data_IF_140713929261
#
_entry.id   IF_140713929261
#
_cell.length_a   1.000
_cell.length_b   1.000
_cell.length_c   1.000
_cell.angle_alpha   90.00
_cell.angle_beta   90.00
_cell.angle_gamma   90.00
#
_symmetry.space_group_name_H-M   'P 1'
#
loop_
_entity.id
_entity.type
_entity.pdbx_description
1 polymer ?
#
# COMPACT_ATOMS: atom_id res chain seq x y z
N UNK A 1 51.32 16.80 -16.65
CA UNK A 1 50.58 15.72 -16.48
C UNK A 1 50.99 14.73 -14.91
N UNK A 2 51.91 14.83 -14.39
CA UNK A 2 52.07 14.35 -12.81
C UNK A 2 51.20 15.20 -11.99
N UNK A 3 51.68 16.43 -12.17
CA UNK A 3 51.30 18.04 -11.24
C UNK A 3 49.32 17.44 -10.45
N UNK A 4 49.15 17.70 -11.81
CA UNK A 4 47.05 17.30 -11.88
C UNK A 4 46.78 16.55 -11.60
N UNK A 5 47.01 14.95 -11.52
CA UNK A 5 46.91 13.47 -10.78
C UNK A 5 46.96 13.93 -9.57
N UNK A 6 48.07 14.40 -8.83
CA UNK A 6 48.24 14.46 -7.32
C UNK A 6 47.48 15.39 -6.73
N UNK A 7 47.00 16.15 -7.35
CA UNK A 7 46.30 17.67 -7.01
C UNK A 7 44.66 17.14 -7.44
N UNK A 8 44.25 16.35 -7.79
CA UNK A 8 43.29 15.41 -7.63
C UNK A 8 42.82 14.82 -6.56
N UNK A 9 44.26 13.71 -6.38
CA UNK A 9 44.57 13.03 -5.60
C UNK A 9 44.16 13.79 -4.19
N UNK A 10 44.53 14.82 -3.60
CA UNK A 10 45.07 15.65 -2.94
C UNK A 10 43.20 16.30 -2.82
N UNK A 11 42.80 16.58 -3.04
CA UNK A 11 41.32 17.06 -3.46
C UNK A 11 40.19 16.14 -2.86
N UNK A 12 40.58 14.87 -3.91
CA UNK A 12 39.58 13.69 -3.61
C UNK A 12 39.83 13.40 -2.24
N UNK A 13 41.08 13.24 -1.75
CA UNK A 13 40.79 12.65 0.00
C UNK A 13 40.25 14.07 1.13
N UNK A 14 40.93 15.11 0.70
CA UNK A 14 39.94 16.31 1.49
C UNK A 14 38.79 16.25 1.47
N UNK A 15 38.08 15.81 0.25
CA UNK A 15 36.53 15.89 0.08
C UNK A 15 35.87 14.61 0.93
N UNK A 16 36.64 13.64 0.85
CA UNK A 16 36.45 12.59 1.81
C UNK A 16 36.77 12.46 3.22
N UNK A 17 37.67 13.47 3.75
CA UNK A 17 37.84 14.17 5.21
C UNK A 17 36.95 15.09 5.54
N UNK A 18 36.33 15.65 4.51
CA UNK A 18 34.98 16.72 4.81
C UNK A 18 33.07 15.78 4.95
N UNK A 19 33.68 15.00 4.04
CA UNK A 19 32.51 13.88 4.18
C UNK A 19 32.54 13.07 5.16
N UNK A 20 33.23 12.32 5.90
CA UNK A 20 33.82 12.11 6.80
C UNK A 20 33.69 12.70 8.11
N UNK A 21 33.75 14.08 8.43
CA UNK A 21 33.74 14.94 9.04
C UNK A 21 31.93 15.59 9.40
N UNK A 22 31.33 15.25 8.43
CA UNK A 22 29.88 15.93 7.94
C UNK A 22 29.19 14.76 8.64
N UNK A 23 29.74 13.61 8.34
CA UNK A 23 29.01 11.92 8.71
C UNK A 23 28.76 11.96 10.31
N UNK A 24 30.49 12.37 10.93
CA UNK A 24 30.69 12.27 12.05
C UNK A 24 29.91 12.87 13.21
N UNK A 25 29.55 14.77 12.21
CA UNK A 25 28.78 15.50 12.83
C UNK A 25 27.34 14.99 12.62
N UNK A 26 27.03 14.41 11.82
CA UNK A 26 25.62 13.53 11.74
C UNK A 26 25.47 12.54 12.69
N UNK A 27 26.39 11.71 12.91
CA UNK A 27 26.23 10.63 13.99
C UNK A 27 26.24 11.20 15.47
N UNK A 28 26.75 12.39 15.68
CA UNK A 28 27.19 12.91 16.93
C UNK A 28 25.62 13.70 17.28
N UNK A 29 24.81 14.27 16.20
CA UNK A 29 23.51 15.04 16.42
C UNK A 29 22.95 13.46 16.82
N UNK A 30 22.81 12.72 15.61
CA UNK A 30 21.39 11.26 15.99
C UNK A 30 21.62 11.31 17.32
N UNK A 31 22.66 11.00 17.86
CA UNK A 31 22.75 10.82 19.13
C UNK A 31 22.43 11.18 20.16
N UNK A 32 22.90 12.57 20.37
CA UNK A 32 22.27 13.69 21.57
C UNK A 32 20.76 13.70 20.92
N UNK A 33 20.04 13.60 19.67
CA UNK A 33 18.60 13.28 19.65
C UNK A 33 18.04 12.23 20.48
N UNK A 34 18.63 11.16 20.10
CA UNK A 34 18.78 9.51 20.77
C UNK A 34 18.67 9.96 22.48
N UNK A 35 19.83 11.07 23.09
CA UNK A 35 19.91 10.47 24.22
C UNK A 35 18.82 11.41 24.70
N UNK A 36 18.71 12.64 24.23
CA UNK A 36 17.59 13.51 24.86
C UNK A 36 15.75 13.02 24.57
N UNK A 37 15.66 11.98 23.47
CA UNK A 37 14.69 11.14 23.65
C UNK A 37 14.74 9.97 24.66
N UNK A 38 15.55 9.28 25.27
CA UNK A 38 16.07 8.60 26.07
C UNK A 38 15.92 9.03 27.33
N UNK A 39 16.26 10.37 27.71
CA UNK A 39 16.61 10.65 28.68
C UNK A 39 15.03 11.40 29.05
N UNK A 40 13.87 11.97 27.76
CA UNK A 40 12.32 11.84 28.18
C UNK A 40 12.03 9.88 28.40
N UNK A 41 12.49 9.42 27.80
CA UNK A 41 11.96 7.78 28.01
C UNK A 41 12.59 7.30 29.54
N UNK A 42 13.09 8.35 30.45
CA UNK A 42 13.51 7.94 31.78
C UNK A 42 12.42 8.27 32.44
N UNK A 43 11.09 9.36 31.84
CA UNK A 43 9.97 9.45 32.87
C UNK A 43 8.92 8.25 32.40
N UNK A 44 9.00 7.54 31.25
CA UNK A 44 8.52 6.49 31.01
C UNK A 44 8.97 5.59 31.91
N UNK A 45 10.03 5.19 32.41
CA UNK A 45 10.94 4.03 33.25
C UNK A 45 10.63 4.06 34.68
N UNK A 46 9.83 5.69 35.18
CA UNK A 46 9.07 5.36 36.28
C UNK A 46 7.77 4.50 36.32
N UNK A 47 7.06 4.59 35.08
CA UNK A 47 5.86 3.58 34.98
C UNK A 47 6.35 2.03 35.03
N UNK A 48 7.20 2.01 34.56
CA UNK A 48 7.63 -0.20 34.25
C UNK A 48 8.48 -0.33 35.77
N UNK A 49 8.69 0.39 37.02
CA UNK A 49 9.08 -0.08 38.34
C UNK A 49 8.95 0.20 39.51
N UNK A 50 7.57 0.44 39.53
CA UNK A 50 7.13 1.49 40.68
C UNK A 50 5.57 0.97 41.06
N UNK A 51 5.52 -0.29 41.14
CA UNK A 51 4.44 -0.84 42.09
C UNK A 51 3.04 -1.30 42.31
N UNK A 52 3.22 -2.18 41.19
CA UNK A 52 2.20 -2.87 40.60
C UNK A 52 1.88 -4.09 40.96
N UNK A 53 3.22 -4.83 42.20
CA UNK A 53 3.10 -6.44 42.33
C UNK A 53 2.64 -6.52 43.38
N UNK A 54 1.99 -5.55 44.31
CA UNK A 54 2.49 -6.24 45.99
C UNK A 54 1.52 -5.45 46.46
N UNK A 55 0.31 -4.76 46.52
CA UNK A 55 -1.08 -4.08 47.51
C UNK A 55 -2.36 -4.09 47.14
N UNK A 56 -2.66 -4.40 46.15
CA UNK A 56 -4.18 -4.47 45.38
C UNK A 56 -4.28 -5.38 44.82
N UNK A 57 -4.54 -6.65 44.71
CA UNK A 57 -5.61 -7.53 44.75
C UNK A 57 -7.04 -7.30 44.55
N UNK A 58 -7.24 -6.14 43.87
CA UNK A 58 -8.39 -5.99 43.34
C UNK A 58 -9.00 -7.04 42.50
N UNK A 59 -10.09 -7.46 42.51
CA UNK A 59 -10.67 -8.01 41.01
C UNK A 59 -11.17 -7.67 40.42
N UNK A 60 -11.04 -7.41 38.67
CA UNK A 60 -11.29 -6.72 37.63
C UNK A 60 -12.92 -6.57 38.00
N UNK A 61 -13.71 -6.92 38.63
CA UNK A 61 -15.21 -6.79 38.71
C UNK A 61 -15.16 -5.87 40.26
N UNK A 62 -13.99 -6.09 41.25
CA UNK A 62 -14.10 -4.81 42.62
C UNK A 62 -13.76 -3.37 41.97
N UNK A 63 -12.69 -3.51 40.94
CA UNK A 63 -12.50 -2.22 40.09
C UNK A 63 -13.05 -2.07 39.54
N UNK A 64 -13.52 -2.71 38.67
CA UNK A 64 -14.95 -2.03 37.52
C UNK A 64 -16.24 -1.12 38.66
N UNK A 65 -16.39 -2.11 39.51
CA UNK A 65 -17.69 -1.40 40.30
C UNK A 65 -16.98 -0.11 40.96
N UNK A 66 -16.11 -0.09 41.30
CA UNK A 66 -15.39 0.88 42.44
C UNK A 66 -15.57 1.91 41.48
N UNK A 67 -14.86 1.97 40.13
CA UNK A 67 -14.67 2.83 38.75
C UNK A 67 -16.07 3.57 39.09
N UNK A 68 -16.63 2.50 38.69
CA UNK A 68 -18.26 2.58 38.35
C UNK A 68 -19.06 3.77 39.36
N UNK A 69 -18.74 3.21 40.92
CA UNK A 69 -19.37 3.69 41.40
C UNK A 69 -18.64 5.34 41.78
N UNK A 70 -17.35 5.19 42.14
CA UNK A 70 -16.84 6.86 41.63
C UNK A 70 -17.00 7.59 40.62
N UNK A 71 -18.07 7.49 39.23
CA UNK A 71 -18.22 7.97 38.54
C UNK A 71 -19.26 8.05 38.52
N UNK A 72 -20.13 7.22 39.10
CA UNK A 72 -21.96 8.25 38.72
C UNK A 72 -21.79 8.65 40.51
N UNK A 73 -20.78 8.96 41.49
CA UNK A 73 -20.84 9.99 42.27
C UNK A 73 -20.25 11.40 41.52
N UNK A 74 -19.27 11.27 40.99
CA UNK A 74 -18.30 12.76 40.16
C UNK A 74 -19.48 13.06 39.35
N UNK A 75 -19.95 12.12 38.70
CA UNK A 75 -21.46 12.93 37.63
C UNK A 75 -22.62 13.21 38.98
N UNK A 76 -22.85 13.21 39.81
CA UNK A 76 -23.83 13.23 40.57
C UNK A 76 -23.48 14.31 41.33
N UNK A 77 -22.13 14.70 41.85
CA UNK A 77 -21.39 15.60 42.13
C UNK A 77 -21.32 16.71 41.26
N UNK A 78 -21.17 16.34 40.23
CA UNK A 78 -21.49 17.52 38.63
C UNK A 78 -22.45 17.77 38.55
N UNK A 79 -23.84 17.19 38.76
CA UNK A 79 -25.29 17.88 38.53
C UNK A 79 -25.68 18.44 39.53
N UNK A 80 -25.22 17.87 41.37
CA UNK A 80 -25.90 18.90 42.48
C UNK A 80 -24.97 20.07 42.26
N UNK A 81 -23.69 20.24 41.95
CA UNK A 81 -22.80 21.23 42.03
C UNK A 81 -23.11 22.57 40.82
N UNK A 82 -23.94 22.13 39.35
CA UNK A 82 -24.53 22.90 38.67
C UNK A 82 -25.84 22.75 38.57
N UNK A 83 -26.42 23.46 39.71
CA UNK A 83 -27.77 23.38 39.17
C UNK A 83 -27.66 25.01 38.20
N UNK A 84 -27.92 24.77 37.01
CA UNK A 84 -27.78 25.93 35.97
C UNK A 84 -28.61 27.09 36.57
N UNK A 85 -28.26 28.54 36.97
CA UNK A 85 -29.01 29.62 36.89
C UNK A 85 -29.09 29.65 35.80
N UNK A 86 -30.34 29.59 35.10
CA UNK A 86 -31.16 30.44 34.01
C UNK A 86 -31.01 31.71 34.26
N UNK A 87 -29.84 32.24 33.95
CA UNK A 87 -29.54 33.45 33.76
C UNK A 87 -28.38 33.77 32.51
N UNK A 88 -29.25 34.29 31.33
CA UNK A 88 -28.52 35.30 30.27
C UNK A 88 -27.26 34.38 29.31
N UNK A 89 -26.85 34.08 29.86
CA UNK A 89 -25.32 32.99 29.08
C UNK A 89 -25.53 31.95 28.07
N UNK A 90 -27.08 31.37 27.80
CA UNK A 90 -27.65 30.37 27.58
C UNK A 90 -27.24 30.75 25.89
N UNK A 91 -27.87 31.97 25.76
CA UNK A 91 -27.84 32.69 24.17
C UNK A 91 -26.29 32.50 23.30
N UNK A 92 -25.41 32.87 23.83
CA UNK A 92 -23.87 33.00 23.80
C UNK A 92 -23.51 31.48 23.69
N UNK A 93 -23.85 31.18 24.48
CA UNK A 93 -23.23 29.70 24.52
C UNK A 93 -23.58 28.46 23.48
N UNK A 94 -24.95 28.98 23.00
CA UNK A 94 -26.26 28.20 22.00
C UNK A 94 -25.03 28.63 20.61
N UNK A 95 -24.77 29.64 20.26
CA UNK A 95 -24.25 30.55 19.43
C UNK A 95 -22.72 29.89 18.91
N UNK A 96 -22.34 29.83 20.19
CA UNK A 96 -20.97 29.58 20.23
C UNK A 96 -20.48 27.94 19.90
N UNK A 97 -21.49 27.20 20.45
CA UNK A 97 -21.82 25.56 20.38
C UNK A 97 -21.67 25.30 18.58
N UNK A 98 -23.09 26.02 18.32
CA UNK A 98 -23.36 25.70 16.51
C UNK A 98 -22.65 26.60 15.94
N UNK A 99 -21.43 27.46 16.12
CA UNK A 99 -20.37 28.11 15.32
C UNK A 99 -18.84 26.72 15.35
N UNK A 100 -18.67 26.43 16.51
CA UNK A 100 -18.09 25.18 16.83
C UNK A 100 -18.59 23.67 15.89
N UNK A 101 -19.96 23.52 15.77
CA UNK A 101 -20.49 22.51 15.07
C UNK A 101 -20.31 22.82 13.85
N UNK A 102 -20.53 24.08 13.35
CA UNK A 102 -20.18 24.18 12.03
C UNK A 102 -18.88 24.13 11.07
N UNK A 103 -18.33 24.49 12.04
CA UNK A 103 -16.36 24.73 12.10
C UNK A 103 -15.78 23.42 11.76
N UNK A 104 -16.53 22.62 12.52
CA UNK A 104 -16.11 21.05 12.72
C UNK A 104 -17.03 19.97 11.33
N UNK A 105 -18.16 20.47 11.08
CA UNK A 105 -18.80 19.67 10.18
C UNK A 105 -17.88 20.50 8.61
N UNK A 106 -17.38 21.91 8.35
CA UNK A 106 -16.83 22.47 7.58
C UNK A 106 -15.64 21.95 6.92
N UNK A 107 -14.69 21.56 8.71
CA UNK A 107 -13.57 20.74 8.38
C UNK A 107 -13.40 19.29 7.98
N UNK A 108 -14.74 18.83 8.49
CA UNK A 108 -14.69 17.15 8.01
C UNK A 108 -15.07 17.24 6.81
N UNK A 109 -16.18 17.85 6.50
CA UNK A 109 -16.40 18.16 4.50
C UNK A 109 -15.09 18.38 3.78
N UNK A 110 -14.59 19.18 3.90
CA UNK A 110 -13.28 19.82 3.45
C UNK A 110 -11.96 18.67 3.62
N UNK A 111 -12.00 17.58 4.53
CA UNK A 111 -11.64 16.51 4.65
C UNK A 111 -11.69 15.19 3.73
N UNK A 112 -13.12 15.00 3.42
CA UNK A 112 -13.55 14.03 3.09
C UNK A 112 -13.66 14.59 1.42
N UNK A 113 -13.35 15.69 1.13
CA UNK A 113 -13.53 16.18 -0.39
C UNK A 113 -11.94 16.17 -0.78
N UNK A 114 -10.90 16.35 0.19
CA UNK A 114 -9.63 16.07 0.37
C UNK A 114 -9.51 14.70 -0.28
N UNK A 115 -9.57 13.57 0.63
CA UNK A 115 -9.43 12.57 0.82
C UNK A 115 -10.21 11.78 -0.61
N UNK A 116 -11.44 12.21 -1.16
CA UNK A 116 -11.99 11.81 -1.91
C UNK A 116 -10.85 12.51 -3.88
N UNK A 117 -10.99 13.71 -3.51
CA UNK A 117 -9.89 14.20 -4.64
C UNK A 117 -8.17 13.28 -4.63
N UNK A 118 -8.17 13.06 -3.83
CA UNK A 118 -6.85 12.04 -3.59
C UNK A 118 -6.96 10.46 -4.05
N UNK A 119 -7.72 10.00 -3.75
CA UNK A 119 -8.87 8.50 -3.98
C UNK A 119 -8.54 8.42 -5.53
N UNK A 120 -9.43 9.77 -6.45
CA UNK A 120 -9.39 9.72 -7.59
C UNK A 120 -7.73 10.13 -8.33
N UNK A 121 -7.22 10.53 -7.76
CA UNK A 121 -5.85 11.27 -8.59
C UNK A 121 -5.00 9.57 -8.62
N UNK A 122 -5.31 8.80 -7.42
CA UNK A 122 -4.46 7.63 -7.22
C UNK A 122 -4.85 6.45 -8.16
N UNK A 123 -6.36 6.54 -8.19
CA UNK A 123 -7.03 5.56 -9.00
C UNK A 123 -6.78 6.02 -10.62
N UNK A 124 -6.76 7.27 -11.32
CA UNK A 124 -6.38 7.69 -12.32
C UNK A 124 -4.79 7.32 -12.78
N UNK A 125 -3.97 7.22 -11.83
CA UNK A 125 -2.67 7.37 -12.37
C UNK A 125 -2.69 5.83 -12.05
N UNK A 126 -3.18 4.88 -11.45
CA UNK A 126 -2.74 3.33 -11.52
C UNK A 126 -3.64 2.94 -12.47
N UNK A 127 -4.60 3.12 -13.40
CA UNK A 127 -5.54 2.84 -14.00
C UNK A 127 -4.18 3.46 -15.42
N UNK A 128 -4.11 4.58 -15.79
CA UNK A 128 -2.36 4.57 -16.37
C UNK A 128 -1.51 3.64 -16.51
N UNK A 129 -0.91 3.32 -15.52
CA UNK A 129 0.17 2.67 -15.45
C UNK A 129 -0.70 1.09 -15.77
N UNK A 130 -1.82 0.79 -15.65
CA UNK A 130 -2.15 -0.59 -16.24
C UNK A 130 -2.58 -0.60 -17.50
N UNK A 131 -2.75 0.26 -17.63
CA UNK A 131 -3.17 0.86 -19.68
C UNK A 131 -1.76 0.59 -19.90
N UNK A 132 -0.53 1.27 -19.48
CA UNK A 132 0.76 1.25 -20.23
C UNK A 132 1.05 -0.18 -20.27
N UNK A 133 0.88 -0.61 -18.82
CA UNK A 133 1.38 -2.31 -19.46
C UNK A 133 0.60 -3.08 -20.08
N UNK A 134 -0.47 -3.17 -20.06
CA UNK A 134 -1.74 -3.16 -21.10
C UNK A 134 -1.21 -3.08 -22.67
N UNK A 135 -0.55 -2.00 -22.78
CA UNK A 135 -0.03 -1.46 -24.48
C UNK A 135 1.70 -2.35 -24.82
N UNK A 136 1.94 -2.19 -23.25
CA UNK A 136 3.31 -2.74 -23.85
C UNK A 136 3.25 -4.62 -23.88
N UNK A 137 2.56 -4.65 -23.31
CA UNK A 137 2.08 -6.32 -23.34
C UNK A 137 1.86 -6.70 -24.43
N UNK A 138 0.61 -5.62 -25.30
CA UNK A 138 0.20 -6.28 -27.11
C UNK A 138 1.01 -6.23 -27.67
N UNK A 139 2.21 -5.21 -27.64
CA UNK A 139 3.52 -4.41 -28.40
C UNK A 139 3.81 -6.20 -28.71
N UNK A 140 4.72 -6.33 -27.41
CA UNK A 140 5.51 -7.73 -27.55
C UNK A 140 4.85 -9.24 -27.54
N UNK A 141 3.77 -9.08 -27.40
CA UNK A 141 2.88 -10.31 -27.98
C UNK A 141 2.94 -10.27 -29.68
N UNK A 142 2.85 -8.63 -30.34
CA UNK A 142 2.65 -8.68 -31.72
C UNK A 142 4.15 -9.02 -32.20
N UNK A 143 5.44 -8.82 -31.29
CA UNK A 143 6.50 -9.03 -31.59
C UNK A 143 6.68 -10.45 -31.63
N UNK A 144 6.46 -11.36 -30.54
CA UNK A 144 6.95 -12.70 -30.29
C UNK A 144 5.75 -14.04 -31.33
N UNK A 145 5.17 -13.06 -31.20
CA UNK A 145 3.64 -13.73 -32.11
C UNK A 145 3.91 -13.56 -33.46
N UNK A 146 4.44 -12.36 -34.15
CA UNK A 146 4.70 -12.62 -35.31
C UNK A 146 5.40 -13.55 -36.01
N UNK A 147 4.98 -13.96 -37.74
CA UNK A 147 5.70 -14.97 -37.98
C UNK A 147 7.08 -15.33 -38.24
N UNK A 148 7.70 -13.98 -38.61
CA UNK A 148 8.96 -13.87 -38.25
C UNK A 148 10.08 -13.90 -37.21
N UNK A 149 9.43 -13.97 -36.13
CA UNK A 149 9.60 -14.09 -35.26
C UNK A 149 10.02 -15.98 -34.58
N UNK A 150 9.09 -16.48 -35.66
CA UNK A 150 8.86 -17.97 -35.36
C UNK A 150 9.79 -18.95 -35.67
N UNK A 151 10.95 -18.34 -36.57
CA UNK A 151 12.13 -19.11 -37.35
C UNK A 151 13.50 -19.13 -36.38
N UNK A 152 13.27 -18.06 -35.46
CA UNK A 152 14.86 -17.49 -35.04
C UNK A 152 15.28 -17.62 -33.50
N UNK A 153 14.24 -17.75 -33.01
CA UNK A 153 13.94 -17.46 -31.76
C UNK A 153 13.51 -18.77 -30.34
N UNK A 154 14.53 -18.78 -29.70
CA UNK A 154 14.74 -19.58 -28.60
C UNK A 154 13.85 -18.88 -27.74
N UNK A 155 12.48 -19.19 -26.79
CA UNK A 155 11.64 -18.31 -25.35
C UNK A 155 12.52 -19.20 -24.52
N UNK A 156 13.05 -18.09 -23.47
CA UNK A 156 13.08 -18.29 -22.39
C UNK A 156 11.52 -17.70 -21.18
N UNK A 157 12.11 -17.87 -20.13
CA UNK A 157 10.78 -17.48 -19.23
C UNK A 157 10.58 -15.74 -19.40
N UNK A 158 11.82 -14.95 -19.62
CA UNK A 158 11.76 -13.62 -19.55
C UNK A 158 11.59 -13.41 -21.05
N UNK A 159 11.25 -13.95 -22.23
CA UNK A 159 11.18 -13.35 -23.70
C UNK A 159 9.45 -13.71 -23.62
N UNK A 160 8.69 -14.29 -23.02
CA UNK A 160 7.94 -14.99 -23.65
C UNK A 160 6.87 -13.15 -22.74
N UNK A 161 5.61 -12.62 -23.34
CA UNK A 161 5.28 -11.49 -23.05
C UNK A 161 4.62 -11.64 -22.48
N UNK A 162 4.55 -11.71 -20.85
CA UNK A 162 3.44 -11.84 -19.69
C UNK A 162 2.74 -10.48 -19.56
N UNK A 163 1.36 -10.66 -19.12
CA UNK A 163 0.68 -9.19 -18.59
C UNK A 163 1.45 -9.14 -17.21
N UNK A 164 1.68 -7.98 -17.52
CA UNK A 164 2.65 -7.16 -16.53
C UNK A 164 3.80 -8.28 -15.58
N UNK A 165 4.26 -7.54 -14.44
CA UNK A 165 5.37 -8.21 -13.56
C UNK A 165 5.29 -9.32 -13.30
N UNK A 166 6.10 -10.19 -13.84
CA UNK A 166 6.53 -11.59 -13.26
C UNK A 166 6.01 -12.31 -12.01
N UNK A 167 5.22 -13.39 -11.69
CA UNK A 167 5.30 -13.84 -10.72
C UNK A 167 3.76 -13.65 -9.91
N UNK A 168 2.76 -13.00 -10.81
CA UNK A 168 1.39 -13.35 -9.87
C UNK A 168 0.26 -12.89 -10.75
N UNK A 169 -0.17 -14.37 -11.46
CA UNK A 169 -1.34 -14.43 -12.02
C UNK A 169 -2.86 -13.81 -12.08
N UNK A 170 -3.10 -13.28 -10.47
CA UNK A 170 -3.85 -12.16 -10.16
C UNK A 170 -3.66 -10.35 -10.83
N UNK A 171 -2.32 -9.99 -10.85
CA UNK A 171 -2.02 -8.64 -11.19
C UNK A 171 -2.37 -9.00 -12.72
N UNK A 172 -1.48 -9.92 -13.45
CA UNK A 172 -1.69 -10.25 -14.78
C UNK A 172 -3.44 -10.26 -15.17
N UNK A 173 -4.38 -10.90 -14.62
CA UNK A 173 -5.52 -10.00 -15.40
C UNK A 173 -5.84 -8.88 -14.63
N UNK A 174 -5.69 -8.31 -13.94
CA UNK A 174 -5.83 -7.11 -13.21
C UNK A 174 -5.31 -5.94 -14.83
N UNK A 175 -4.19 -6.68 -15.10
CA UNK A 175 -3.26 -5.88 -16.55
C UNK A 175 -4.34 -5.88 -17.59
N UNK A 176 -4.69 -7.12 -18.14
CA UNK A 176 -5.79 -7.60 -19.11
C UNK A 176 -7.04 -7.10 -18.92
N UNK A 177 -7.86 -7.10 -17.61
CA UNK A 177 -9.15 -6.28 -17.37
C UNK A 177 -9.06 -5.04 -17.38
N UNK A 178 -8.19 -4.25 -17.23
CA UNK A 178 -8.05 -2.74 -17.18
C UNK A 178 -8.80 -1.92 -17.57
N UNK A 179 -9.30 -2.42 -19.00
CA UNK A 179 -9.71 -0.91 -20.34
C UNK A 179 -11.35 -1.87 -20.05
N UNK A 180 -11.57 -3.50 -19.57
CA UNK A 180 -12.78 -4.08 -19.74
C UNK A 180 -14.22 -3.11 -19.01
N UNK A 181 -15.37 -3.23 -19.54
CA UNK A 181 -16.30 -2.82 -18.38
C UNK A 181 -16.74 -4.20 -17.72
N UNK A 182 -16.85 -4.34 -16.55
CA UNK A 182 -16.86 -5.75 -15.61
C UNK A 182 -18.34 -5.85 -15.85
N UNK A 183 -19.44 -4.47 -15.51
CA UNK A 183 -20.62 -4.15 -15.47
C UNK A 183 -21.48 -5.03 -17.35
N UNK A 184 -20.56 -5.14 -18.37
CA UNK A 184 -20.83 -5.53 -19.34
C UNK A 184 -20.34 -7.12 -19.63
N UNK A 185 -21.15 -7.85 -18.86
CA UNK A 185 -21.05 -9.47 -18.68
C UNK A 185 -20.94 -9.90 -20.68
N UNK A 186 -21.23 -9.47 -21.42
CA UNK A 186 -21.25 -9.87 -22.90
C UNK A 186 -19.77 -9.63 -23.42
N UNK A 187 -18.93 -8.28 -22.99
CA UNK A 187 -17.59 -7.83 -23.25
C UNK A 187 -16.75 -8.79 -22.58
N UNK A 188 -17.06 -9.14 -20.88
CA UNK A 188 -15.80 -9.55 -20.25
C UNK A 188 -15.59 -11.29 -20.67
N UNK A 189 -17.45 -12.09 -20.45
CA UNK A 189 -16.90 -13.21 -21.07
C UNK A 189 -16.31 -13.90 -22.92
N UNK A 190 -16.31 -12.88 -23.93
CA UNK A 190 -16.15 -12.59 -25.10
C UNK A 190 -14.40 -12.67 -25.09
N UNK A 191 -13.83 -11.60 -23.92
CA UNK A 191 -12.57 -11.22 -23.91
C UNK A 191 -12.43 -12.73 -22.92
N UNK A 192 -12.94 -13.28 -22.07
CA UNK A 192 -12.44 -14.13 -20.97
C UNK A 192 -12.02 -15.07 -21.58
N UNK A 193 -13.08 -15.64 -22.79
CA UNK A 193 -12.83 -16.94 -23.96
C UNK A 193 -11.93 -16.84 -24.72
N UNK A 194 -11.37 -15.33 -24.63
CA UNK A 194 -10.41 -14.73 -26.03
C UNK A 194 -8.79 -15.43 -25.50
N UNK A 195 -8.93 -15.16 -24.22
CA UNK A 195 -7.41 -15.24 -23.28
C UNK A 195 -7.86 -16.47 -23.43
N UNK A 196 -8.98 -17.18 -22.80
CA UNK A 196 -8.59 -18.56 -21.92
C UNK A 196 -8.18 -19.85 -23.74
N UNK A 197 -8.49 -19.17 -24.71
CA UNK A 197 -8.07 -19.62 -26.14
C UNK A 197 -6.33 -19.61 -25.90
N UNK A 198 -5.49 -18.46 -25.92
CA UNK A 198 -4.83 -18.11 -25.99
C UNK A 198 -3.60 -18.34 -25.13
N UNK A 199 -3.94 -18.59 -23.99
CA UNK A 199 -3.32 -18.91 -22.76
C UNK A 199 -3.42 -20.74 -22.20
N UNK A 200 -4.44 -21.37 -22.97
CA UNK A 200 -4.31 -22.67 -22.75
C UNK A 200 -3.25 -23.42 -22.83
N UNK A 201 -2.84 -24.10 -21.85
CA UNK A 201 -1.55 -25.03 -21.62
C UNK A 201 -1.35 -25.73 -22.91
N UNK A 202 -2.45 -26.60 -23.73
CA UNK A 202 -2.13 -27.31 -24.54
C UNK A 202 -2.03 -26.50 -26.13
N UNK A 203 -2.63 -25.60 -26.04
CA UNK A 203 -2.67 -24.62 -27.40
C UNK A 203 -1.29 -23.84 -27.38
N UNK A 204 -1.08 -23.01 -25.94
CA UNK A 204 0.28 -22.49 -25.65
C UNK A 204 1.42 -23.60 -26.38
N UNK A 205 1.60 -24.40 -25.94
CA UNK A 205 2.35 -25.57 -26.17
C UNK A 205 2.24 -26.19 -27.41
N UNK A 206 1.40 -26.49 -28.61
CA UNK A 206 1.43 -26.52 -29.54
C UNK A 206 1.85 -25.76 -30.48
N UNK A 207 1.38 -24.18 -30.14
CA UNK A 207 2.00 -22.87 -30.50
C UNK A 207 3.56 -22.81 -30.57
N UNK A 208 4.20 -22.88 -29.62
CA UNK A 208 5.57 -22.18 -28.63
C UNK A 208 6.17 -23.56 -28.30
N UNK A 209 5.90 -24.24 -28.28
CA UNK A 209 6.33 -25.49 -27.33
C UNK A 209 7.74 -26.17 -28.42
N UNK A 210 8.37 -25.76 -29.83
CA UNK A 210 9.23 -26.20 -30.65
C UNK A 210 10.23 -24.68 -30.35
N UNK A 211 9.74 -23.58 -29.82
CA UNK A 211 10.65 -22.58 -29.59
C UNK A 211 11.11 -22.90 -27.87
N UNK A 212 10.62 -23.17 -26.78
CA UNK A 212 10.72 -23.05 -25.53
C UNK A 212 12.16 -23.72 -25.42
N UNK A 213 13.07 -22.34 -24.00
CA UNK A 213 14.01 -23.38 -23.71
C UNK A 213 13.93 -24.61 -23.11
N UNK A 214 14.14 -25.38 -23.12
CA UNK A 214 13.96 -26.59 -22.29
C UNK A 214 14.16 -26.70 -20.52
N UNK A 215 15.35 -25.91 -20.19
CA UNK A 215 15.67 -25.59 -19.03
C UNK A 215 14.32 -24.46 -18.12
N UNK A 216 13.86 -23.85 -19.18
CA UNK A 216 12.67 -23.06 -18.63
C UNK A 216 11.40 -23.84 -19.55
N UNK A 217 11.02 -24.35 -20.08
CA UNK A 217 9.61 -25.24 -19.80
C UNK A 217 9.24 -25.25 -18.70
N UNK A 218 9.29 -26.57 -17.85
CA UNK A 218 7.82 -26.57 -16.90
C UNK A 218 7.93 -25.32 -16.08
N UNK A 219 8.90 -24.34 -15.90
CA UNK A 219 8.04 -22.80 -15.36
C UNK A 219 7.59 -22.28 -16.42
N UNK A 220 7.38 -22.15 -17.56
CA UNK A 220 6.41 -21.21 -18.58
C UNK A 220 5.18 -22.27 -18.04
N UNK A 221 4.92 -23.91 -18.74
CA UNK A 221 4.20 -24.16 -18.48
C UNK A 221 3.49 -24.39 -17.03
N UNK A 222 4.01 -24.06 -16.15
CA UNK A 222 3.59 -24.40 -14.88
C UNK A 222 2.78 -22.69 -14.28
N UNK A 223 3.61 -21.58 -15.36
CA UNK A 223 3.13 -20.05 -15.53
C UNK A 223 1.53 -19.97 -16.39
N UNK A 224 1.51 -20.58 -17.44
CA UNK A 224 0.62 -20.46 -18.53
C UNK A 224 -0.77 -21.24 -17.54
N UNK A 225 -0.46 -22.21 -16.81
CA UNK A 225 -1.69 -23.31 -16.07
C UNK A 225 -1.95 -22.36 -14.84
N UNK A 226 -1.35 -21.39 -14.14
CA UNK A 226 -1.69 -21.03 -13.50
C UNK A 226 -2.64 -19.73 -13.54
N UNK A 227 -2.14 -19.05 -14.96
CA UNK A 227 -2.87 -17.87 -15.28
C UNK A 227 -4.33 -18.50 -16.08
N UNK A 228 -4.08 -19.64 -16.73
CA UNK A 228 -5.36 -20.43 -17.36
C UNK A 228 -6.38 -20.70 -16.32
N UNK A 229 -6.15 -21.21 -14.72
CA UNK A 229 -6.93 -21.23 -13.53
C UNK A 229 -7.38 -19.86 -13.13
N UNK A 230 -6.70 -18.76 -12.83
CA UNK A 230 -7.17 -17.69 -12.80
C UNK A 230 -8.20 -17.03 -13.62
N UNK A 231 -8.50 -16.96 -14.93
CA UNK A 231 -8.71 -16.67 -15.73
C UNK A 231 -10.37 -17.55 -15.96
N UNK A 232 -10.09 -19.61 -15.76
CA UNK A 232 -11.29 -19.36 -15.42
C UNK A 232 -12.05 -19.35 -13.77
N UNK A 233 -11.06 -19.18 -13.06
CA UNK A 233 -12.26 -18.46 -11.70
C UNK A 233 -13.35 -17.31 -12.15
N UNK A 234 -11.82 -16.21 -13.13
CA UNK A 234 -12.70 -14.96 -13.30
C UNK A 234 -14.00 -15.16 -13.99
N UNK A 235 -14.52 -16.24 -15.03
CA UNK A 235 -15.56 -16.25 -15.69
C UNK A 235 -16.40 -17.19 -15.26
N UNK A 236 -16.33 -18.09 -13.90
CA UNK A 236 -17.06 -18.47 -12.92
C UNK A 236 -17.81 -17.70 -12.50
N UNK A 237 -17.06 -17.11 -11.49
CA UNK A 237 -17.60 -15.94 -10.51
C UNK A 237 -19.05 -14.81 -11.40
N UNK A 238 -18.50 -14.99 -12.82
CA UNK A 238 -19.54 -13.87 -13.31
C UNK A 238 -20.58 -15.13 -13.69
N UNK A 239 -20.84 -16.24 -13.97
CA UNK A 239 -21.99 -17.12 -13.53
C UNK A 239 -22.68 -17.70 -12.61
N UNK A 240 -21.80 -17.30 -11.67
CA UNK A 240 -22.51 -17.43 -10.08
C UNK A 240 -22.92 -16.34 -9.73
N UNK A 241 -23.31 -15.28 -9.82
CA UNK A 241 -24.11 -13.70 -10.11
C UNK A 241 -25.13 -13.47 -10.88
#
# INVERSE_FOLDING_TARGET
>A
MKTDRLRREYEEKAADEARQREEAEWQSRLQDEWAADMAGMSDHALWDDTGYTGLNQESFDDWATRIAAEQRQKQQQRYQGHQPSRSSHSREDAQDRERRQEEKRNFQRKLEEEHARYQRRHSERLRQKLLRQKAEHLQRCAEVFSAESQELSQLGLEDVPWPGHHGNPDKMIQVLTCDINREDAAELRRFVRSQQLLWHPDKFLQKFGSRLVERDRDKIMERVTQLSQALNQLGEEEKSD
#
